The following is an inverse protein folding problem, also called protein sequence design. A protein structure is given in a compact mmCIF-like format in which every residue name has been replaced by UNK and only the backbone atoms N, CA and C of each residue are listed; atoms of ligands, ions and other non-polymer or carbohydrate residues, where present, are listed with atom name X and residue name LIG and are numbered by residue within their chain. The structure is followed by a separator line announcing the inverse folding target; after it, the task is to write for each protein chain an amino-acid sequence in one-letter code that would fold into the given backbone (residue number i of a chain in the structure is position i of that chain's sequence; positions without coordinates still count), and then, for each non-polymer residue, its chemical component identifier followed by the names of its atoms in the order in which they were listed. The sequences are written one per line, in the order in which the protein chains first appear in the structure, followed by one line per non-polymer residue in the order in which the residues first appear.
data_IF_924536881103
#
_entry.id   IF_924536881103
#
_cell.length_a   1.000
_cell.length_b   1.000
_cell.length_c   1.000
_cell.angle_alpha   90.00
_cell.angle_beta   90.00
_cell.angle_gamma   90.00
#
_symmetry.space_group_name_H-M   'P 1'
#
loop_
_entity.id
_entity.type
_entity.pdbx_description
1 polymer ?
#
# COMPACT_ATOMS: atom_id res chain seq x y z
N UNK A 1 19.52 -24.24 13.57
CA UNK A 1 18.86 -25.78 14.01
C UNK A 1 19.14 -26.02 12.44
N UNK A 2 19.72 -27.39 12.42
CA UNK A 2 20.40 -27.99 11.31
C UNK A 2 19.40 -27.91 9.95
N UNK A 3 19.71 -27.92 8.68
CA UNK A 3 19.53 -28.51 7.67
C UNK A 3 18.91 -29.95 7.54
N UNK A 4 17.46 -30.49 6.91
CA UNK A 4 17.15 -31.21 6.38
C UNK A 4 16.63 -31.28 4.64
N UNK A 5 17.72 -31.40 3.87
CA UNK A 5 17.32 -31.86 2.84
C UNK A 5 16.27 -32.68 2.57
N UNK A 6 15.00 -32.24 2.20
CA UNK A 6 14.35 -33.45 1.58
C UNK A 6 14.33 -33.29 0.13
N UNK A 7 15.25 -34.99 -0.88
CA UNK A 7 15.27 -34.91 -1.87
C UNK A 7 14.06 -34.79 -3.04
N UNK A 8 13.40 -34.45 -4.12
CA UNK A 8 11.96 -35.31 -4.85
C UNK A 8 11.16 -33.61 -4.83
N UNK A 9 11.00 -32.41 -4.82
CA UNK A 9 10.77 -31.95 -5.73
C UNK A 9 11.69 -31.32 -6.70
N UNK A 10 11.27 -31.58 -8.42
CA UNK A 10 11.63 -30.68 -9.39
C UNK A 10 10.93 -29.41 -9.30
N UNK A 11 11.73 -28.72 -8.80
CA UNK A 11 11.74 -27.04 -8.54
C UNK A 11 12.17 -26.62 -7.88
N UNK A 12 13.44 -26.03 -7.69
CA UNK A 12 13.25 -24.45 -7.71
C UNK A 12 13.77 -23.86 -8.91
N UNK A 13 13.00 -23.02 -9.59
CA UNK A 13 13.69 -21.83 -10.39
C UNK A 13 13.88 -20.45 -9.29
N UNK A 14 15.35 -20.86 -8.67
CA UNK A 14 15.23 -19.84 -7.69
C UNK A 14 16.54 -18.66 -8.60
N UNK A 15 16.01 -17.58 -7.61
CA UNK A 15 16.34 -16.77 -8.18
C UNK A 15 17.18 -15.83 -7.70
N UNK A 16 18.22 -14.90 -8.19
CA UNK A 16 19.21 -14.42 -7.28
C UNK A 16 19.21 -12.67 -7.37
N UNK A 17 18.51 -11.51 -6.97
CA UNK A 17 18.89 -10.55 -7.77
C UNK A 17 19.94 -9.94 -6.37
N UNK A 18 21.31 -9.81 -6.18
CA UNK A 18 22.06 -8.96 -5.52
C UNK A 18 21.36 -7.38 -5.46
N UNK A 19 20.87 -7.12 -4.66
CA UNK A 19 20.13 -5.90 -4.48
C UNK A 19 20.72 -5.25 -3.29
N UNK A 20 21.71 -4.35 -3.47
CA UNK A 20 22.52 -3.46 -2.54
C UNK A 20 22.94 -3.91 -1.60
N UNK A 21 24.37 -4.13 -1.68
CA UNK A 21 25.64 -4.66 -0.25
C UNK A 21 24.90 -5.60 0.75
N UNK A 22 24.75 -6.90 -0.06
CA UNK A 22 25.02 -8.03 0.59
C UNK A 22 23.13 -8.66 0.18
N UNK A 23 22.53 -8.29 -0.12
CA UNK A 23 20.64 -8.74 0.20
C UNK A 23 20.98 -9.61 -1.05
N UNK A 24 20.32 -10.49 -1.18
CA UNK A 24 19.92 -12.01 -2.29
C UNK A 24 18.78 -12.19 -1.89
N UNK A 25 17.55 -11.52 -2.96
CA UNK A 25 16.50 -12.42 -2.96
C UNK A 25 16.01 -13.27 -3.66
N UNK A 26 15.96 -14.75 -2.70
CA UNK A 26 15.45 -16.00 -3.85
C UNK A 26 13.70 -16.11 -3.69
N UNK A 27 13.43 -16.21 -5.14
CA UNK A 27 11.74 -15.75 -5.38
C UNK A 27 11.62 -16.86 -6.56
N UNK A 28 10.48 -16.80 -6.66
CA UNK A 28 10.13 -17.94 -7.98
C UNK A 28 9.43 -17.53 -9.30
N UNK A 29 10.18 -17.96 -10.31
CA UNK A 29 9.23 -17.31 -11.66
C UNK A 29 7.91 -17.14 -11.65
N UNK A 30 7.30 -18.40 -11.28
CA UNK A 30 6.00 -18.46 -11.11
C UNK A 30 5.11 -17.50 -10.57
N UNK A 31 5.35 -17.04 -9.41
CA UNK A 31 4.59 -16.18 -8.85
C UNK A 31 4.84 -14.84 -9.38
N UNK A 32 6.56 -14.09 -9.29
CA UNK A 32 6.15 -13.47 -9.78
C UNK A 32 5.40 -12.74 -11.39
N UNK A 33 5.49 -13.85 -12.22
CA UNK A 33 4.72 -13.93 -13.33
C UNK A 33 3.29 -13.92 -13.13
N UNK A 34 2.85 -14.45 -12.24
CA UNK A 34 1.37 -14.62 -11.69
C UNK A 34 0.92 -13.07 -11.11
N UNK A 35 1.72 -12.55 -10.33
CA UNK A 35 1.24 -11.03 -9.89
C UNK A 35 1.77 -9.40 -10.40
N UNK A 36 2.36 -9.53 -11.44
CA UNK A 36 3.83 -8.77 -12.27
C UNK A 36 3.49 -9.40 -13.60
N UNK A 37 2.98 -8.07 -14.31
CA UNK A 37 3.01 -7.98 -15.81
C UNK A 37 3.87 -8.12 -16.30
N UNK A 38 4.86 -6.80 -15.64
CA UNK A 38 5.93 -7.16 -15.87
C UNK A 38 6.89 -7.72 -16.16
N UNK A 39 7.29 -8.84 -14.90
CA UNK A 39 7.62 -10.07 -14.59
C UNK A 39 7.24 -11.03 -15.86
N UNK A 40 5.89 -11.17 -15.66
CA UNK A 40 5.77 -12.17 -16.95
C UNK A 40 6.36 -11.89 -18.22
N UNK A 41 5.82 -10.67 -18.84
CA UNK A 41 6.49 -9.94 -20.14
C UNK A 41 8.20 -9.94 -20.45
N UNK A 42 8.50 -9.79 -19.28
CA UNK A 42 10.25 -9.97 -18.81
C UNK A 42 10.62 -11.53 -19.24
N UNK A 43 10.11 -12.37 -18.26
CA UNK A 43 10.67 -13.87 -18.06
C UNK A 43 10.10 -14.49 -19.28
N UNK A 44 9.29 -14.57 -20.24
CA UNK A 44 8.18 -15.11 -20.94
C UNK A 44 8.67 -14.34 -22.49
N UNK A 45 10.04 -13.28 -22.20
CA UNK A 45 10.08 -13.25 -23.81
C UNK A 45 10.88 -13.93 -24.71
N UNK A 46 10.89 -14.71 -25.75
CA UNK A 46 11.84 -15.56 -26.50
C UNK A 46 13.00 -15.30 -26.47
N UNK A 47 13.94 -14.65 -26.22
CA UNK A 47 14.93 -13.62 -26.01
C UNK A 47 15.77 -14.63 -24.45
N UNK A 48 15.46 -14.82 -23.44
CA UNK A 48 15.27 -15.66 -22.16
C UNK A 48 15.16 -17.07 -22.55
N UNK A 49 14.28 -17.55 -23.69
CA UNK A 49 14.64 -18.90 -23.64
C UNK A 49 15.89 -19.73 -24.60
N UNK A 50 16.09 -18.94 -25.10
CA UNK A 50 17.55 -19.07 -26.32
C UNK A 50 18.88 -19.33 -25.37
N UNK A 51 18.89 -18.52 -23.90
CA UNK A 51 20.02 -18.51 -23.11
C UNK A 51 19.60 -19.42 -22.06
N UNK A 52 20.16 -20.91 -22.39
CA UNK A 52 20.15 -22.32 -21.85
C UNK A 52 20.85 -21.56 -20.11
N UNK A 53 20.32 -22.15 -18.88
CA UNK A 53 20.97 -21.78 -18.06
C UNK A 53 22.17 -22.49 -17.66
N UNK A 54 23.91 -21.77 -17.35
CA UNK A 54 24.74 -22.09 -17.48
C UNK A 54 24.86 -23.27 -16.64
N UNK A 55 25.33 -25.04 -17.27
CA UNK A 55 25.14 -26.09 -16.40
C UNK A 55 25.73 -26.07 -14.78
N UNK A 56 26.43 -24.61 -14.48
CA UNK A 56 27.00 -24.50 -13.26
C UNK A 56 26.50 -23.01 -12.40
N UNK A 57 25.61 -22.69 -12.88
CA UNK A 57 24.97 -21.31 -12.45
C UNK A 57 23.70 -22.53 -11.33
N UNK A 58 23.57 -21.50 -10.30
CA UNK A 58 22.47 -22.43 -9.32
C UNK A 58 20.84 -21.55 -9.82
N UNK A 59 20.88 -20.50 -10.56
CA UNK A 59 19.61 -19.62 -10.78
C UNK A 59 19.79 -19.66 -12.13
N UNK A 60 18.80 -19.32 -12.71
CA UNK A 60 18.20 -19.13 -13.95
C UNK A 60 18.53 -17.72 -14.35
N UNK A 61 18.07 -16.64 -13.48
CA UNK A 61 17.99 -14.90 -13.92
C UNK A 61 19.21 -14.16 -13.06
N UNK A 62 19.73 -13.66 -13.07
CA UNK A 62 20.70 -12.62 -11.92
C UNK A 62 20.07 -11.51 -12.41
N UNK A 63 19.72 -10.78 -11.43
CA UNK A 63 19.05 -9.25 -11.84
C UNK A 63 20.44 -8.17 -10.98
N UNK A 64 20.47 -6.99 -11.15
CA UNK A 64 21.58 -5.97 -10.67
C UNK A 64 20.07 -4.88 -10.73
N UNK A 65 20.80 -4.29 -9.58
CA UNK A 65 19.92 -3.02 -9.21
C UNK A 65 20.64 -1.50 -10.01
N UNK A 66 19.95 -1.11 -10.64
CA UNK A 66 20.58 0.06 -11.58
C UNK A 66 19.60 1.59 -11.01
N UNK A 67 20.09 2.95 -11.53
CA UNK A 67 19.58 3.76 -11.02
C UNK A 67 19.22 4.00 -12.61
N UNK A 68 17.70 4.64 -12.47
CA UNK A 68 17.05 4.66 -14.10
C UNK A 68 18.05 6.11 -14.65
N UNK A 69 17.95 6.68 -15.63
CA UNK A 69 18.46 7.38 -16.77
C UNK A 69 18.30 9.07 -16.03
N UNK A 70 18.07 9.68 -15.02
CA UNK A 70 17.83 10.72 -14.47
C UNK A 70 18.56 10.59 -13.24
N UNK A 71 18.91 9.24 -12.92
CA UNK A 71 19.79 8.99 -11.13
C UNK A 71 19.29 9.37 -10.17
N UNK A 72 17.67 9.27 -10.02
CA UNK A 72 16.53 9.84 -9.23
C UNK A 72 15.50 8.49 -8.71
N UNK A 73 15.86 7.31 -9.62
CA UNK A 73 15.12 6.50 -8.80
C UNK A 73 15.55 5.16 -9.03
N UNK A 74 15.70 4.23 -8.41
CA UNK A 74 16.11 2.89 -8.70
C UNK A 74 15.69 1.45 -8.70
N UNK A 75 15.85 0.59 -9.94
CA UNK A 75 15.08 -0.29 -10.31
C UNK A 75 16.10 -1.58 -10.48
N UNK A 76 15.40 -2.95 -10.86
CA UNK A 76 16.48 -4.18 -11.34
C UNK A 76 16.24 -4.40 -12.36
N UNK A 77 17.22 -4.35 -12.80
CA UNK A 77 17.63 -4.95 -14.56
C UNK A 77 18.13 -6.25 -14.35
N UNK A 78 18.01 -7.24 -15.63
CA UNK A 78 19.04 -8.56 -15.79
C UNK A 78 20.00 -8.39 -16.07
N UNK A 79 21.17 -8.72 -15.18
CA UNK A 79 22.41 -8.61 -15.63
C UNK A 79 22.91 -9.11 -16.79
N UNK A 80 22.15 -10.13 -17.23
CA UNK A 80 22.59 -9.94 -18.95
C UNK A 80 22.11 -9.22 -20.27
N UNK A 81 21.26 -8.30 -19.97
CA UNK A 81 20.78 -7.12 -20.11
C UNK A 81 21.80 -6.05 -20.29
N UNK A 82 22.72 -5.94 -19.72
CA UNK A 82 23.25 -4.93 -18.99
C UNK A 82 24.74 -4.94 -18.51
N UNK A 83 25.42 -4.84 -19.13
CA UNK A 83 26.97 -5.50 -19.03
C UNK A 83 28.04 -4.22 -18.64
N UNK A 84 27.49 -3.01 -19.06
CA UNK A 84 27.94 -1.84 -18.62
C UNK A 84 27.63 -0.75 -17.58
N UNK A 85 26.08 -0.75 -17.56
CA UNK A 85 25.79 -0.31 -15.72
C UNK A 85 25.68 -0.11 -14.62
N UNK A 86 26.32 -1.42 -14.31
CA UNK A 86 26.68 -2.23 -12.72
C UNK A 86 28.05 -1.29 -12.18
N UNK A 87 28.61 -0.54 -12.90
CA UNK A 87 29.97 0.25 -12.72
C UNK A 87 29.59 1.10 -12.45
N UNK A 88 28.45 2.12 -12.15
CA UNK A 88 28.03 3.36 -12.33
C UNK A 88 27.36 3.49 -10.64
N UNK A 89 27.40 2.44 -9.94
CA UNK A 89 26.97 2.12 -8.42
C UNK A 89 28.49 1.84 -7.37
N UNK A 90 30.06 1.88 -8.33
CA UNK A 90 31.16 1.72 -7.86
C UNK A 90 31.71 3.09 -7.80
N UNK A 91 31.97 4.06 -9.12
CA UNK A 91 32.10 5.57 -9.18
C UNK A 91 32.22 6.62 -8.47
N UNK A 92 30.46 6.23 -7.86
CA UNK A 92 29.74 7.34 -6.88
C UNK A 92 30.48 7.27 -5.33
N UNK A 93 30.88 6.06 -4.92
CA UNK A 93 31.21 5.73 -4.25
C UNK A 93 32.82 6.42 -3.19
N UNK A 94 32.97 6.87 -4.15
CA UNK A 94 34.40 7.53 -4.33
C UNK A 94 34.98 8.68 -3.82
N UNK A 95 33.75 9.36 -4.50
CA UNK A 95 33.63 11.13 -3.50
C UNK A 95 32.91 11.39 -2.81
N UNK A 96 32.94 10.98 -1.84
CA UNK A 96 32.31 11.50 -0.33
C UNK A 96 30.67 11.64 -0.91
N UNK A 97 30.07 10.99 -1.19
CA UNK A 97 28.83 10.78 -1.34
C UNK A 97 27.91 11.19 -0.12
N UNK A 98 27.60 12.00 0.44
CA UNK A 98 26.84 12.97 1.82
C UNK A 98 25.74 11.82 2.37
N UNK A 99 25.35 11.67 3.84
CA UNK A 99 24.47 11.44 4.75
C UNK A 99 23.16 10.72 3.98
N UNK A 100 22.49 11.67 3.22
CA UNK A 100 21.14 11.25 2.52
C UNK A 100 21.12 10.14 1.37
N UNK A 101 22.57 9.94 0.75
CA UNK A 101 22.08 8.60 -0.17
C UNK A 101 21.89 7.34 -0.13
N UNK A 102 22.59 7.11 0.84
CA UNK A 102 22.53 5.89 1.77
C UNK A 102 20.91 5.55 2.36
N UNK A 103 20.61 6.57 3.04
CA UNK A 103 19.03 6.58 3.41
C UNK A 103 18.03 6.13 2.32
N UNK A 104 18.41 6.66 0.90
CA UNK A 104 17.36 6.72 -0.29
C UNK A 104 17.49 5.52 -0.66
N UNK A 105 18.55 4.94 -0.85
CA UNK A 105 19.10 3.44 -1.53
C UNK A 105 18.09 2.57 -0.32
N UNK A 106 18.58 2.15 0.77
CA UNK A 106 17.66 1.07 1.85
C UNK A 106 16.53 1.72 1.88
N UNK A 107 15.60 2.58 1.80
CA UNK A 107 13.92 2.42 1.44
C UNK A 107 13.96 2.00 0.26
N UNK A 108 14.20 2.24 -0.93
CA UNK A 108 14.58 1.78 -2.06
C UNK A 108 14.56 -0.22 -1.95
N UNK A 109 15.30 -0.62 -1.18
CA UNK A 109 15.55 -1.92 -0.97
C UNK A 109 14.76 -2.25 0.00
N UNK A 110 14.05 -2.13 1.10
CA UNK A 110 13.17 -1.89 2.20
C UNK A 110 11.46 -2.40 0.97
N UNK A 111 11.37 -0.96 0.62
CA UNK A 111 9.79 -1.33 -0.66
C UNK A 111 10.38 -1.94 -1.16
N UNK A 112 11.18 -2.72 -2.11
CA UNK A 112 10.93 -3.99 -2.91
C UNK A 112 11.04 -4.68 -2.16
N UNK A 113 11.36 -5.08 -0.68
CA UNK A 113 11.18 -6.77 -0.09
C UNK A 113 9.54 -6.53 0.47
N UNK A 114 8.90 -5.36 1.08
CA UNK A 114 7.32 -5.29 1.08
C UNK A 114 6.90 -5.43 -0.05
N UNK A 115 7.19 -5.03 -1.27
CA UNK A 115 6.83 -5.65 -2.67
C UNK A 115 6.80 -6.89 -3.07
N UNK A 116 8.30 -7.80 -2.52
CA UNK A 116 7.91 -9.01 -2.62
C UNK A 116 7.03 -9.81 -1.52
N UNK A 117 7.06 -9.00 -0.52
CA UNK A 117 6.48 -9.61 0.57
C UNK A 117 4.36 -9.18 0.30
N UNK A 118 4.65 -8.76 -0.56
CA UNK A 118 2.85 -8.42 -0.96
C UNK A 118 2.61 -9.47 -2.09
N UNK A 119 3.33 -9.68 -3.39
CA UNK A 119 3.43 -10.97 -3.98
C UNK A 119 3.49 -11.96 -3.66
N UNK A 120 4.70 -12.49 -2.35
CA UNK A 120 3.88 -14.10 -1.77
C UNK A 120 3.23 -14.02 -0.63
N UNK A 121 2.32 -12.93 -0.61
CA UNK A 121 1.14 -12.79 0.48
C UNK A 121 1.58 -13.12 2.20
N UNK A 122 3.54 -12.72 2.37
CA UNK A 122 3.32 -12.66 3.48
C UNK A 122 3.41 -11.18 4.44
N UNK A 123 3.39 -11.34 5.62
CA UNK A 123 3.12 -10.27 6.80
C UNK A 123 4.33 -8.92 6.38
N UNK A 124 3.97 -8.19 6.37
CA UNK A 124 4.65 -6.61 6.17
C UNK A 124 4.24 -5.57 6.97
N UNK A 125 5.38 -4.57 7.65
CA UNK A 125 4.72 -3.27 7.82
C UNK A 125 4.73 -2.73 6.99
N UNK A 126 4.49 -1.23 7.42
CA UNK A 126 4.33 -0.27 6.70
C UNK A 126 4.07 1.05 7.38
N UNK A 127 5.08 2.53 6.85
CA UNK A 127 4.69 3.53 7.30
C UNK A 127 4.01 4.24 6.12
N UNK A 128 4.08 5.95 6.41
CA UNK A 128 3.96 6.59 5.19
C UNK A 128 4.46 6.97 4.06
N UNK A 129 6.03 6.76 4.66
CA UNK A 129 7.35 6.86 3.16
C UNK A 129 6.76 5.56 2.67
N UNK A 130 7.17 4.34 3.20
CA UNK A 130 7.10 2.65 3.02
C UNK A 130 6.00 2.53 2.02
N UNK A 131 4.80 3.13 2.29
CA UNK A 131 3.61 2.64 1.13
C UNK A 131 3.49 4.06 0.27
N UNK A 132 4.20 4.81 -0.19
CA UNK A 132 4.35 5.45 -1.30
C UNK A 132 5.32 4.85 -2.16
N UNK A 133 6.73 4.41 -1.79
CA UNK A 133 7.66 3.89 -2.21
C UNK A 133 7.17 2.55 -2.80
N UNK A 134 6.43 1.98 -1.97
CA UNK A 134 5.83 0.83 -2.49
C UNK A 134 4.91 1.15 -3.75
N UNK A 135 4.07 1.75 -3.28
CA UNK A 135 3.23 2.28 -4.79
C UNK A 135 3.70 2.42 -5.89
N UNK A 136 4.36 3.30 -5.87
CA UNK A 136 5.66 3.53 -6.79
C UNK A 136 6.21 2.69 -7.97
N UNK A 137 6.66 1.91 -6.70
CA UNK A 137 7.05 0.78 -7.47
C UNK A 137 6.33 -0.42 -7.87
N UNK A 138 5.48 -0.80 -7.14
CA UNK A 138 4.00 -1.44 -7.68
C UNK A 138 3.34 -0.95 -9.07
N UNK A 139 3.58 0.37 -8.86
CA UNK A 139 3.42 1.00 -10.50
C UNK A 139 4.15 0.04 -11.72
N UNK A 140 5.47 0.59 -11.32
CA UNK A 140 6.64 0.51 -12.21
C UNK A 140 6.61 -0.89 -12.54
N UNK A 141 6.44 -2.13 -11.45
CA UNK A 141 6.58 -3.51 -11.41
C UNK A 141 5.03 -4.12 -12.05
N UNK A 142 3.95 -3.51 -12.40
CA UNK A 142 2.61 -3.37 -12.51
C UNK A 142 2.03 -4.98 -11.75
N UNK A 143 2.32 -4.03 -10.33
CA UNK A 143 2.21 -5.10 -9.49
C UNK A 143 1.05 -4.37 -8.67
N UNK A 144 0.52 -3.50 -8.83
CA UNK A 144 -0.37 -2.93 -7.86
C UNK A 144 -1.86 -3.47 -7.59
N UNK A 145 -2.51 -4.37 -7.94
CA UNK A 145 -3.17 -5.15 -7.45
C UNK A 145 -2.48 -6.32 -6.50
N UNK A 146 -1.34 -6.68 -6.19
CA UNK A 146 -0.83 -7.51 -5.54
C UNK A 146 -0.36 -6.59 -4.06
N UNK A 147 -0.23 -5.86 -4.09
CA UNK A 147 0.06 -4.67 -3.34
C UNK A 147 -1.44 -4.49 -2.27
N UNK A 148 -2.29 -4.12 -3.15
CA UNK A 148 -3.90 -3.59 -2.78
C UNK A 148 -4.41 -4.75 -1.93
N UNK A 149 -4.38 -6.20 -2.58
CA UNK A 149 -4.70 -6.90 -1.81
C UNK A 149 -3.85 -7.55 -0.28
N UNK A 150 -2.71 -7.41 -0.42
CA UNK A 150 -2.04 -8.07 1.04
C UNK A 150 -2.23 -6.39 2.06
N UNK A 151 -2.37 -5.10 1.05
CA UNK A 151 -2.20 -3.77 2.41
C UNK A 151 -3.02 -3.86 3.44
N UNK A 152 -4.27 -4.08 3.48
CA UNK A 152 -5.35 -4.10 4.01
C UNK A 152 -4.30 -4.91 5.61
N UNK A 153 -4.40 -5.88 5.81
CA UNK A 153 -3.22 -7.08 6.87
C UNK A 153 -2.08 -6.36 6.85
N UNK A 154 -1.07 -5.63 6.42
CA UNK A 154 -0.13 -4.59 6.56
C UNK A 154 -0.13 -3.39 7.47
N UNK A 155 -1.53 -2.51 6.88
CA UNK A 155 -2.38 -1.68 7.79
C UNK A 155 -2.67 -1.88 9.31
N UNK A 156 -2.89 -3.60 9.44
CA UNK A 156 -3.23 -4.29 10.70
C UNK A 156 -2.03 -4.09 11.52
N UNK A 157 -0.84 -4.88 10.96
CA UNK A 157 0.16 -5.25 11.63
C UNK A 157 1.28 -3.97 11.74
N UNK A 158 0.89 -2.84 10.98
CA UNK A 158 1.70 -1.34 11.69
C UNK A 158 1.17 -0.73 12.47
N UNK A 159 2.14 -0.65 13.64
CA UNK A 159 1.11 -0.19 15.07
C UNK A 159 1.22 1.60 14.48
N UNK A 160 -0.01 1.89 14.92
CA UNK A 160 0.83 3.69 14.68
C UNK A 160 -0.15 4.34 13.42
N UNK A 161 -0.26 3.74 12.40
CA UNK A 161 -0.56 3.72 10.65
C UNK A 161 -1.62 4.39 10.85
N UNK A 162 -3.01 3.49 11.19
CA UNK A 162 -4.73 3.97 11.45
C UNK A 162 -5.01 5.70 12.56
N UNK A 163 -4.14 5.91 13.06
CA UNK A 163 -3.97 7.24 13.81
C UNK A 163 -3.53 8.26 13.58
N UNK A 164 -2.05 7.92 14.19
CA UNK A 164 -1.46 9.63 13.70
C UNK A 164 -0.91 10.00 12.67
N UNK A 165 -0.21 8.68 11.83
CA UNK A 165 0.10 8.42 10.24
C UNK A 165 -1.08 9.17 8.81
N UNK A 166 -2.04 8.37 9.33
CA UNK A 166 -3.41 8.65 8.83
C UNK A 166 -4.16 10.01 8.41
N UNK A 167 -4.02 10.62 9.80
CA UNK A 167 -4.61 11.99 10.09
C UNK A 167 -3.89 12.88 9.36
N UNK A 168 -2.52 12.77 9.81
CA UNK A 168 -1.65 13.87 9.33
C UNK A 168 -1.50 14.01 7.75
N UNK A 169 -1.30 12.33 7.08
CA UNK A 169 -1.23 12.67 5.71
C UNK A 169 -2.49 12.19 4.67
N UNK A 170 -3.69 12.57 5.48
CA UNK A 170 -4.49 12.02 4.29
C UNK A 170 -4.46 12.69 3.27
N UNK A 171 -4.27 13.76 2.84
CA UNK A 171 -4.65 14.52 1.43
C UNK A 171 -3.73 13.55 0.34
N UNK A 172 -2.46 13.17 1.32
CA UNK A 172 -1.45 12.44 0.36
C UNK A 172 -1.60 11.07 -0.06
N UNK A 173 -1.89 10.63 0.98
CA UNK A 173 -2.80 9.10 1.08
C UNK A 173 -3.96 9.13 -0.14
N UNK A 174 -4.81 9.69 -0.32
CA UNK A 174 -5.88 9.76 -0.78
C UNK A 174 -5.54 9.80 -2.69
N UNK A 175 -4.92 10.04 -3.31
CA UNK A 175 -4.34 9.49 -4.46
C UNK A 175 -3.49 8.21 -4.68
N UNK A 176 -3.05 7.92 -3.46
CA UNK A 176 -2.18 6.40 -3.15
C UNK A 176 -3.63 5.65 -3.16
N UNK A 177 -4.67 5.78 -2.43
CA UNK A 177 -5.29 4.70 -1.79
C UNK A 177 -6.35 4.48 -3.47
N UNK A 178 -6.34 5.94 -4.22
CA UNK A 178 -7.34 5.60 -5.33
C UNK A 178 -6.60 4.61 -6.42
N UNK A 179 -5.38 5.02 -6.61
CA UNK A 179 -3.86 3.98 -7.29
C UNK A 179 -4.37 2.99 -7.18
N UNK A 180 -3.98 2.35 -5.66
CA UNK A 180 -4.09 0.82 -5.26
C UNK A 180 -5.49 0.29 -5.77
N UNK A 181 -6.75 1.46 -5.84
CA UNK A 181 -7.54 0.63 -5.64
C UNK A 181 -8.07 0.25 -4.25
N UNK A 182 -7.62 0.37 -3.55
CA UNK A 182 -8.04 -0.17 -2.05
C UNK A 182 -8.93 0.75 -1.51
N UNK A 183 -10.23 -0.07 -1.32
CA UNK A 183 -11.59 0.89 -0.83
C UNK A 183 -11.60 1.07 0.65
N UNK A 184 -10.95 0.08 1.34
CA UNK A 184 -10.77 0.84 2.76
C UNK A 184 -9.81 1.85 3.37
N UNK A 185 -8.87 2.19 2.34
CA UNK A 185 -8.40 3.19 2.52
C UNK A 185 -8.12 4.62 1.76
N UNK A 186 -8.92 4.09 1.05
CA UNK A 186 -9.98 5.13 0.39
C UNK A 186 -11.03 5.74 1.41
N UNK A 187 -11.56 5.08 2.19
CA UNK A 187 -12.88 5.53 2.76
C UNK A 187 -12.57 5.96 3.91
N UNK A 188 -11.15 5.56 4.48
CA UNK A 188 -11.36 5.84 5.85
C UNK A 188 -10.09 7.66 5.52
N UNK A 189 -9.57 7.60 4.58
CA UNK A 189 -8.93 9.28 3.98
C UNK A 189 -9.75 10.27 3.58
N UNK A 190 -10.76 9.78 2.45
CA UNK A 190 -12.27 10.46 1.82
C UNK A 190 -13.02 11.15 3.59
N UNK A 191 -13.16 10.12 4.34
CA UNK A 191 -13.92 10.37 5.74
C UNK A 191 -13.00 11.62 6.66
N UNK A 192 -11.43 11.29 7.22
CA UNK A 192 -10.74 12.27 7.71
C UNK A 192 -10.46 13.22 7.05
N UNK A 193 -10.51 12.89 5.57
CA UNK A 193 -10.58 14.66 4.45
C UNK A 193 -11.91 15.51 4.78
N UNK A 194 -12.59 14.90 5.10
CA UNK A 194 -13.77 15.91 5.15
C UNK A 194 -14.20 16.00 6.67
N UNK A 195 -13.24 16.12 7.51
CA UNK A 195 -13.50 16.66 9.32
C UNK A 195 -12.19 17.79 9.29
N UNK A 196 -11.71 18.59 9.94
CA UNK A 196 -12.84 19.06 11.19
C UNK A 196 -14.01 20.25 10.03
N UNK A 197 -15.29 20.21 11.23
CA UNK A 197 -16.23 20.74 10.11
C UNK A 197 -15.79 22.20 9.87
N UNK A 198 -15.14 22.56 10.79
CA UNK A 198 -14.87 24.51 10.92
C UNK A 198 -13.94 24.59 9.95
N UNK A 199 -12.82 23.51 9.43
CA UNK A 199 -11.75 23.97 8.58
C UNK A 199 -11.54 22.57 7.71
N UNK A 200 -12.69 22.52 6.72
CA UNK A 200 -12.57 20.77 6.06
C UNK A 200 -11.01 20.84 5.17
N UNK A 201 -10.16 19.53 5.00
CA UNK A 201 -9.17 19.81 4.21
C UNK A 201 -9.55 20.07 2.57
N UNK A 202 -10.82 20.84 2.58
CA UNK A 202 -11.01 20.72 0.83
C UNK A 202 -10.09 21.36 -0.31
N UNK A 203 -9.24 21.90 0.38
CA UNK A 203 -8.28 23.42 -0.12
C UNK A 203 -7.00 22.90 -0.28
N UNK A 204 -6.88 21.62 0.20
CA UNK A 204 -5.50 20.90 -0.02
C UNK A 204 -5.38 19.68 -1.12
N UNK A 205 -6.76 19.83 -1.79
CA UNK A 205 -6.52 18.60 -2.88
C UNK A 205 -6.11 19.72 -3.89
N UNK A 206 -4.70 19.18 -4.53
CA UNK A 206 -4.67 20.01 -5.96
C UNK A 206 -5.70 19.19 -7.44
N UNK A 207 -5.94 18.08 -7.15
CA UNK A 207 -7.42 17.53 -7.76
C UNK A 207 -8.52 17.73 -8.03
N UNK A 208 -8.94 18.60 -9.37
CA UNK A 208 -10.04 19.69 -9.26
C UNK A 208 -11.30 18.35 -9.15
N UNK A 209 -11.17 16.94 -9.80
CA UNK A 209 -12.12 15.99 -9.30
C UNK A 209 -12.58 15.35 -8.01
N UNK A 210 -11.37 14.89 -7.11
CA UNK A 210 -11.41 15.20 -5.81
C UNK A 210 -11.87 16.15 -5.31
N UNK A 211 -11.41 17.29 -5.12
CA UNK A 211 -12.22 18.17 -4.67
C UNK A 211 -14.02 18.47 -4.84
N UNK A 212 -14.07 17.85 -5.96
CA UNK A 212 -15.62 18.14 -6.48
C UNK A 212 -16.39 17.19 -5.37
N UNK A 213 -15.76 16.00 -5.68
CA UNK A 213 -16.06 14.67 -4.79
C UNK A 213 -16.08 14.81 -3.35
N UNK A 214 -14.97 15.58 -2.64
CA UNK A 214 -15.06 15.96 -1.28
C UNK A 214 -16.60 17.03 -1.05
N UNK A 215 -15.71 17.90 -1.79
CA UNK A 215 -17.05 19.38 -1.79
C UNK A 215 -18.90 18.53 -1.48
N UNK A 216 -18.77 17.64 -2.92
CA UNK A 216 -20.04 16.85 -2.65
C UNK A 216 -20.90 16.10 -1.56
N UNK A 217 -19.38 14.44 -0.59
CA UNK A 217 -19.84 14.12 0.22
C UNK A 217 -20.16 15.29 1.20
N UNK A 218 -19.46 15.73 1.75
CA UNK A 218 -19.47 17.68 2.63
C UNK A 218 -20.82 17.97 2.69
N UNK A 219 -21.14 18.08 1.38
CA UNK A 219 -22.58 18.68 1.20
C UNK A 219 -24.00 17.94 1.80
N UNK A 220 -23.41 16.11 1.25
CA UNK A 220 -24.30 15.51 1.76
C UNK A 220 -24.26 14.98 3.16
N UNK A 221 -23.58 15.04 4.07
CA UNK A 221 -23.53 15.03 6.00
C UNK A 221 -23.84 16.28 5.83
N UNK A 222 -23.67 17.40 5.47
CA UNK A 222 -24.42 18.49 6.29
C UNK A 222 -25.70 18.61 6.55
N UNK A 223 -26.16 17.83 5.19
CA UNK A 223 -27.92 17.87 4.86
C UNK A 223 -28.65 17.25 5.97
N UNK A 224 -27.82 16.08 5.58
CA UNK A 224 -28.34 15.05 7.01
C UNK A 224 -28.24 15.64 8.64
N UNK A 225 -26.89 15.84 8.87
CA UNK A 225 -26.93 16.29 10.24
C UNK A 225 -28.37 17.38 10.08
N UNK A 226 -28.46 18.30 9.25
CA UNK A 226 -29.13 19.32 9.25
C UNK A 226 -30.86 19.26 9.06
N UNK A 227 -30.95 17.89 8.75
CA UNK A 227 -32.51 17.05 8.78
C UNK A 227 -32.36 16.32 10.45
N UNK A 228 -31.46 15.96 10.88
CA UNK A 228 -31.67 15.21 12.12
C UNK A 228 -31.54 16.75 13.13
N UNK A 229 -31.18 17.65 12.63
CA UNK A 229 -30.96 18.50 14.04
C UNK A 229 -32.74 19.07 14.43
N UNK A 230 -33.21 18.97 12.65
CA UNK A 230 -34.74 19.44 12.89
C UNK A 230 -35.18 18.80 13.73
N UNK A 231 -35.02 17.25 13.16
CA UNK A 231 -36.10 16.35 14.17
C UNK A 231 -35.80 16.51 15.25
N UNK A 232 -34.42 16.58 16.20
CA UNK A 232 -34.14 16.78 17.34
C UNK A 232 -35.41 18.37 17.89
N UNK A 233 -35.10 19.37 16.93
CA UNK A 233 -35.92 19.87 17.50
C UNK A 233 -37.45 19.64 17.49
N UNK A 234 -38.23 19.25 16.53
CA UNK A 234 -39.60 18.82 16.34
C UNK A 234 -39.81 17.99 17.62
N UNK A 235 -38.93 17.21 18.27
CA UNK A 235 -39.05 15.97 19.09
C UNK A 235 -39.46 17.45 20.59
N UNK A 236 -38.30 18.11 20.27
CA UNK A 236 -38.40 18.85 21.54
C UNK A 236 -39.27 20.10 21.54
N UNK A 237 -39.87 20.26 20.85
CA UNK A 237 -41.21 21.21 20.64
C UNK A 237 -42.29 20.79 20.86
N UNK A 238 -42.75 19.30 21.17
CA UNK A 238 -43.84 18.72 21.07
C UNK A 238 -44.52 18.78 22.72
N UNK A 239 -45.86 19.53 23.13
CA UNK A 239 -45.57 19.47 24.07
C UNK A 239 -45.57 18.16 25.03
N UNK A 240 -44.88 18.46 26.58
CA UNK A 240 -45.14 17.13 27.54
C UNK A 240 -46.77 17.28 27.65
N UNK A 241 -46.99 16.02 27.35
CA UNK A 241 -48.53 15.69 27.59
C UNK A 241 -48.41 15.13 28.52
N UNK A 242 -49.05 15.74 29.59
CA UNK A 242 -49.01 15.28 31.36
C UNK A 242 -48.51 14.47 31.60
N UNK A 243 -47.70 12.72 31.41
CA UNK A 243 -47.86 11.57 31.59
C UNK A 243 -46.77 11.92 32.56
N UNK A 244 -46.74 11.12 34.11
CA UNK A 244 -45.39 10.80 34.90
C UNK A 244 -44.84 10.19 34.21
N UNK A 245 -43.70 10.64 34.59
CA UNK A 245 -42.19 9.86 33.43
C UNK A 245 -42.24 8.49 33.99
N UNK A 246 -42.79 8.13 35.33
CA UNK A 246 -43.26 6.33 35.66
C UNK A 246 -43.43 5.82 34.51
N UNK A 247 -44.23 6.26 33.70
CA UNK A 247 -45.66 5.40 32.97
C UNK A 247 -44.63 5.31 31.78
N UNK A 248 -43.80 5.94 31.19
CA UNK A 248 -43.09 5.88 30.09
C UNK A 248 -41.90 5.08 30.28
N UNK A 249 -41.65 5.20 31.40
CA UNK A 249 -40.26 3.93 31.55
C UNK A 249 -41.09 2.60 31.92
N UNK A 250 -42.21 2.09 32.59
CA UNK A 250 -42.82 1.11 32.64
C UNK A 250 -43.06 0.33 31.00
N UNK A 251 -43.89 1.64 29.88
CA UNK A 251 -43.78 0.99 28.60
C UNK A 251 -42.57 0.85 27.73
N UNK A 252 -41.89 1.51 27.79
CA UNK A 252 -40.34 1.30 27.40
C UNK A 252 -39.96 -0.09 27.48
N UNK A 253 -39.89 -0.57 29.11
CA UNK A 253 -39.10 -2.11 29.46
C UNK A 253 -39.92 -2.84 29.01
N UNK A 254 -41.38 -2.42 28.88
CA UNK A 254 -42.54 -3.92 28.28
C UNK A 254 -42.44 -4.18 26.83
N UNK A 255 -42.06 -2.63 25.97
CA UNK A 255 -42.09 -2.98 24.42
C UNK A 255 -40.83 -3.67 23.96
N UNK A 256 -39.26 -3.34 25.31
CA UNK A 256 -38.23 -3.57 24.74
C UNK A 256 -37.96 -5.86 25.10
N UNK A 257 -38.86 -5.51 26.43
CA UNK A 257 -38.98 -7.27 26.60
C UNK A 257 -39.63 -8.33 25.49
N UNK A 258 -40.67 -7.18 24.78
CA UNK A 258 -41.51 -8.13 24.00
C UNK A 258 -41.04 -7.78 22.61
N UNK A 259 -39.74 -7.34 22.31
CA UNK A 259 -39.37 -7.45 20.87
C UNK A 259 -37.63 -8.23 21.07
N UNK A 260 -37.63 -9.00 21.55
CA UNK A 260 -36.61 -10.25 22.01
C UNK A 260 -34.97 -9.06 21.92
N UNK A 261 -35.00 -8.47 22.28
CA UNK A 261 -33.29 -7.83 22.41
C UNK A 261 -32.97 -7.74 24.04
#
# INVERSE_FOLDING_TARGET
MEARTQPHLRSPILFAAPVFDDLEFHVHSVVLKLHSAFFRNFLDSPDKEKGGAPLLRKFKYEWVTMLDEDCKDWHIVAASASPLKALDLAVFNEEGASYPFFSKQQREQEGFEKLLCAIYNRPYKIDFYSLIVLTRQADYYCALPAVSNSLGNAILNSKGFQGHTLWNHCPELLPIAIKLRHGLLFKDCITLCLGPWNEPFRHKFDDLKLRKLAQNLHNQIAAKIGDFHQDILKSSSQPKLDEPPSERLHTLMHELNANGI
#
